data_IF_731616847571
#
_entry.id   IF_731616847571
#
_cell.length_a   1.000
_cell.length_b   1.000
_cell.length_c   1.000
_cell.angle_alpha   90.00
_cell.angle_beta   90.00
_cell.angle_gamma   90.00
#
_symmetry.space_group_name_H-M   'P 1'
#
loop_
_entity.id
_entity.type
_entity.pdbx_description
1 polymer ?
#
# COMPACT_ATOMS: atom_id res chain seq x y z
N UNK A 1 -5.38 -9.14 -34.73
CA UNK A 1 -5.68 -7.30 -34.94
C UNK A 1 -5.11 -6.93 -33.74
N UNK A 2 -6.17 -7.15 -32.24
CA UNK A 2 -5.86 -6.64 -30.71
C UNK A 2 -4.42 -7.21 -30.74
N UNK A 3 -4.20 -8.00 -30.72
CA UNK A 3 -2.50 -8.19 -30.53
C UNK A 3 -1.15 -7.63 -30.83
N UNK A 4 -1.39 -7.46 -32.22
CA UNK A 4 -0.37 -6.65 -32.65
C UNK A 4 -0.73 -4.96 -32.39
N UNK A 5 -1.78 -4.55 -32.11
CA UNK A 5 -1.98 -3.27 -31.70
C UNK A 5 -1.38 -2.87 -30.02
N UNK A 6 -1.19 -4.12 -29.42
CA UNK A 6 -0.81 -3.88 -28.30
C UNK A 6 1.05 -3.71 -28.23
N UNK A 7 1.34 -4.68 -28.71
CA UNK A 7 3.31 -4.93 -28.93
C UNK A 7 3.81 -3.04 -29.78
N UNK A 8 2.86 -2.72 -30.69
CA UNK A 8 3.15 -1.17 -30.97
C UNK A 8 2.90 -0.51 -29.84
N UNK A 9 2.04 -0.63 -29.27
CA UNK A 9 1.52 0.45 -28.64
C UNK A 9 2.97 0.27 -27.12
N UNK A 10 2.86 -0.62 -26.68
CA UNK A 10 4.04 -1.03 -25.50
C UNK A 10 6.02 -0.33 -25.86
N UNK A 11 5.77 -0.57 -27.03
CA UNK A 11 7.09 -0.86 -27.94
C UNK A 11 7.48 0.68 -28.24
N UNK A 12 6.62 1.62 -28.24
CA UNK A 12 6.12 2.77 -28.65
C UNK A 12 6.46 3.59 -27.37
N UNK A 13 5.53 2.83 -26.30
CA UNK A 13 5.88 3.79 -24.91
C UNK A 13 7.26 3.51 -24.21
N UNK A 14 7.90 2.37 -24.62
CA UNK A 14 8.75 1.86 -24.37
C UNK A 14 10.35 2.96 -24.48
N UNK A 15 10.25 2.92 -26.10
CA UNK A 15 10.82 4.27 -26.61
C UNK A 15 10.75 4.85 -26.62
N UNK A 16 9.54 5.79 -26.26
CA UNK A 16 9.50 7.01 -25.75
C UNK A 16 10.04 7.75 -24.16
N UNK A 17 9.94 6.29 -23.22
CA UNK A 17 10.29 5.97 -21.84
C UNK A 17 11.72 6.35 -21.71
N UNK A 18 12.68 5.97 -22.35
CA UNK A 18 14.05 5.45 -22.91
C UNK A 18 14.76 6.83 -23.15
N UNK A 19 13.80 7.38 -24.31
CA UNK A 19 14.06 8.79 -24.09
C UNK A 19 14.60 9.83 -23.41
N UNK A 20 13.41 9.86 -22.98
CA UNK A 20 13.37 10.84 -21.54
C UNK A 20 14.15 10.31 -20.90
N UNK A 21 14.20 9.13 -20.37
CA UNK A 21 15.00 8.59 -19.09
C UNK A 21 16.55 8.82 -19.81
N UNK A 22 17.02 8.94 -20.50
CA UNK A 22 18.65 9.45 -21.32
C UNK A 22 18.62 11.07 -21.30
N UNK A 23 17.35 11.89 -21.64
CA UNK A 23 17.45 13.16 -21.57
C UNK A 23 17.61 13.40 -19.92
N UNK A 24 16.67 13.26 -18.85
CA UNK A 24 17.29 13.38 -17.47
C UNK A 24 18.27 13.09 -17.11
N UNK A 25 19.11 11.96 -17.71
CA UNK A 25 20.51 11.26 -16.77
C UNK A 25 21.23 12.13 -18.08
N UNK A 26 20.99 12.86 -18.77
CA UNK A 26 22.37 14.15 -19.05
C UNK A 26 22.70 15.23 -18.39
N UNK A 27 21.48 15.65 -17.32
CA UNK A 27 21.77 16.61 -16.34
C UNK A 27 22.75 16.02 -15.32
N UNK A 28 23.11 16.83 -14.44
CA UNK A 28 23.84 16.82 -13.81
C UNK A 28 22.70 16.07 -11.78
N UNK A 29 23.22 14.75 -11.82
CA UNK A 29 22.51 14.25 -10.76
C UNK A 29 21.91 14.90 -9.80
N UNK A 30 23.30 15.41 -9.13
CA UNK A 30 22.85 16.36 -7.71
C UNK A 30 22.06 17.68 -7.79
N UNK A 31 22.49 18.20 -8.50
CA UNK A 31 21.21 19.39 -9.21
C UNK A 31 19.76 18.75 -9.44
N UNK A 32 19.79 17.89 -10.12
CA UNK A 32 18.43 17.30 -10.55
C UNK A 32 17.90 16.89 -9.32
N UNK A 33 18.07 16.29 -8.34
CA UNK A 33 17.88 15.49 -7.26
C UNK A 33 17.40 16.53 -6.45
N UNK A 34 18.12 17.36 -6.10
CA UNK A 34 17.37 18.33 -4.85
C UNK A 34 16.28 19.27 -5.85
N UNK A 35 16.43 19.92 -6.99
CA UNK A 35 15.60 20.14 -7.49
C UNK A 35 14.14 19.71 -7.75
N UNK A 36 14.29 18.69 -7.33
CA UNK A 36 13.12 17.31 -7.70
C UNK A 36 12.49 17.50 -6.21
N UNK A 37 13.57 17.78 -5.08
CA UNK A 37 12.84 17.41 -3.39
C UNK A 37 12.38 19.02 -2.98
N UNK A 38 13.30 19.90 -3.86
CA UNK A 38 12.68 21.32 -3.36
C UNK A 38 11.63 21.26 -4.38
N UNK A 39 11.15 21.40 -5.02
CA UNK A 39 9.98 21.50 -5.71
C UNK A 39 8.45 20.63 -5.09
N UNK A 40 9.08 19.18 -4.45
CA UNK A 40 8.11 18.37 -4.33
C UNK A 40 7.86 18.66 -2.75
N UNK A 41 8.43 19.92 -2.03
CA UNK A 41 8.30 20.48 -1.06
C UNK A 41 7.70 21.74 -0.62
N UNK A 42 7.33 21.96 -1.90
CA UNK A 42 6.11 23.25 -2.15
C UNK A 42 4.89 23.30 -1.45
N UNK A 43 4.52 24.37 -0.69
CA UNK A 43 3.32 24.24 0.04
C UNK A 43 1.98 24.41 -1.25
N UNK A 44 0.94 23.46 -0.82
CA UNK A 44 -0.11 23.62 -1.74
C UNK A 44 -1.32 23.75 -0.89
N UNK A 45 -2.57 24.76 -1.34
CA UNK A 45 -3.69 25.32 -0.83
C UNK A 45 -4.63 24.01 -0.61
N UNK A 46 -4.98 22.74 -1.50
CA UNK A 46 -5.18 21.74 -1.70
C UNK A 46 -4.58 20.71 -2.20
N UNK A 47 -5.40 19.36 -2.08
CA UNK A 47 -4.98 17.94 -2.97
C UNK A 47 -4.89 18.34 -4.58
N UNK A 48 -5.54 19.23 -4.77
CA UNK A 48 -6.15 18.94 -6.72
C UNK A 48 -4.61 20.06 -6.77
N UNK A 49 -4.26 21.48 -6.36
CA UNK A 49 -3.03 21.98 -6.55
C UNK A 49 -1.65 20.88 -5.77
N UNK A 50 -1.78 20.05 -5.68
CA UNK A 50 -0.87 19.31 -4.97
C UNK A 50 -0.86 18.08 -6.44
N UNK A 51 -1.72 17.99 -6.79
CA UNK A 51 -2.01 16.96 -7.74
C UNK A 51 -1.48 17.40 -9.30
N UNK A 52 -1.60 18.54 -9.22
CA UNK A 52 -1.31 19.61 -10.72
C UNK A 52 0.30 19.83 -10.65
N UNK A 53 0.76 19.59 -9.76
CA UNK A 53 2.46 19.69 -9.63
C UNK A 53 2.80 18.28 -10.38
N UNK A 54 2.01 17.45 -10.10
CA UNK A 54 2.33 15.97 -10.95
C UNK A 54 3.32 15.26 -9.63
N UNK A 55 3.06 14.85 -8.65
CA UNK A 55 4.55 14.82 -7.15
C UNK A 55 5.02 13.08 -7.62
N UNK A 56 4.03 12.26 -8.77
CA UNK A 56 4.67 10.93 -8.89
C UNK A 56 5.26 11.29 -10.38
N UNK A 57 5.47 12.00 -10.83
CA UNK A 57 6.07 12.25 -12.30
C UNK A 57 7.64 12.73 -11.48
N UNK A 58 7.51 14.16 -10.69
CA UNK A 58 8.50 14.60 -9.91
C UNK A 58 9.62 13.41 -9.48
N UNK A 59 8.65 12.38 -8.89
CA UNK A 59 9.47 11.65 -8.01
C UNK A 59 10.27 10.27 -9.22
N UNK A 60 9.46 10.20 -10.11
CA UNK A 60 9.92 9.40 -11.38
C UNK A 60 11.01 9.88 -12.07
N UNK A 61 11.08 11.56 -12.04
CA UNK A 61 12.48 12.08 -12.45
C UNK A 61 13.46 12.12 -11.86
N UNK A 62 13.28 12.07 -10.29
CA UNK A 62 14.37 11.77 -9.59
C UNK A 62 14.77 10.12 -9.08
N UNK A 63 14.01 9.28 -9.62
CA UNK A 63 14.42 8.17 -9.87
C UNK A 63 15.55 7.75 -10.86
N UNK A 64 15.22 8.11 -12.07
CA UNK A 64 15.71 8.27 -13.17
C UNK A 64 16.77 8.41 -13.10
N UNK A 65 17.18 10.01 -12.78
CA UNK A 65 18.08 11.06 -12.05
C UNK A 65 19.31 10.09 -11.38
N UNK A 66 19.06 9.83 -10.21
CA UNK A 66 19.60 9.10 -8.98
C UNK A 66 19.92 7.63 -9.65
N UNK A 67 19.28 6.79 -10.51
CA UNK A 67 19.75 5.72 -11.18
C UNK A 67 21.13 5.96 -12.28
N UNK A 68 22.04 6.92 -12.36
CA UNK A 68 23.09 7.36 -13.48
C UNK A 68 23.93 6.52 -12.98
N UNK A 69 25.00 6.52 -13.60
CA UNK A 69 26.18 5.84 -13.25
C UNK A 69 27.30 6.17 -14.07
N UNK A 70 28.38 6.54 -13.58
CA UNK A 70 29.90 7.22 -14.23
C UNK A 70 30.25 8.01 -13.75
N UNK A 71 31.46 8.29 -13.22
CA UNK A 71 32.08 9.19 -12.68
C UNK A 71 32.62 9.91 -13.44
N UNK A 72 32.90 9.86 -14.51
CA UNK A 72 33.48 10.47 -15.62
C UNK A 72 32.52 11.07 -16.64
N UNK A 73 31.21 11.35 -16.48
CA UNK A 73 30.12 12.18 -17.69
C UNK A 73 30.18 13.35 -17.55
N UNK A 74 30.26 13.85 -18.91
CA UNK A 74 30.33 15.64 -18.95
C UNK A 74 28.44 15.98 -18.47
N UNK A 75 27.87 16.07 -17.51
CA UNK A 75 26.95 16.31 -17.23
C UNK A 75 26.63 17.90 -17.82
N UNK A 76 25.44 18.29 -18.36
CA UNK A 76 24.44 19.23 -18.80
C UNK A 76 24.13 20.43 -17.30
N UNK A 77 24.33 22.04 -17.11
CA UNK A 77 23.44 22.61 -15.67
C UNK A 77 22.08 22.33 -16.08
N UNK A 78 21.02 22.02 -14.92
CA UNK A 78 19.86 22.13 -15.00
C UNK A 78 19.60 23.45 -14.53
N UNK A 79 18.77 24.28 -15.29
CA UNK A 79 18.18 25.74 -14.72
C UNK A 79 16.85 24.87 -14.43
N UNK A 80 15.89 25.72 -13.87
CA UNK A 80 14.63 25.76 -12.91
C UNK A 80 13.32 25.00 -14.06
N UNK A 81 13.25 26.23 -15.21
CA UNK A 81 12.40 25.91 -16.28
C UNK A 81 12.16 24.91 -17.07
N UNK A 82 14.08 24.20 -17.26
CA UNK A 82 14.08 23.14 -17.86
C UNK A 82 13.39 22.05 -17.37
N UNK A 83 14.07 21.50 -15.47
CA UNK A 83 13.23 20.98 -14.98
C UNK A 83 11.92 21.00 -15.13
N UNK A 84 11.33 21.96 -14.86
CA UNK A 84 9.76 21.96 -15.23
C UNK A 84 9.32 21.29 -16.35
N UNK A 85 9.70 21.63 -17.69
CA UNK A 85 9.86 21.94 -18.86
C UNK A 85 9.81 19.67 -19.01
N UNK A 86 10.93 19.45 -18.54
CA UNK A 86 10.83 17.97 -18.50
C UNK A 86 10.11 17.37 -17.62
N UNK A 87 9.46 17.73 -16.09
CA UNK A 87 7.96 16.94 -15.80
C UNK A 87 6.75 16.97 -16.79
N UNK A 88 6.34 17.97 -17.56
CA UNK A 88 5.64 18.44 -18.53
C UNK A 88 5.86 17.13 -19.44
N UNK A 89 6.75 17.61 -20.28
CA UNK A 89 7.32 16.07 -21.23
C UNK A 89 7.08 15.03 -20.59
N UNK A 90 7.46 14.83 -19.17
CA UNK A 90 7.21 13.24 -19.08
C UNK A 90 5.92 12.75 -18.83
N UNK A 91 5.57 13.97 -18.45
CA UNK A 91 3.96 13.44 -18.12
C UNK A 91 3.17 13.10 -19.23
N UNK A 92 3.50 13.75 -20.79
CA UNK A 92 2.67 14.47 -22.00
C UNK A 92 3.13 12.77 -22.67
N UNK A 93 4.20 12.71 -22.58
CA UNK A 93 4.82 11.23 -22.85
C UNK A 93 4.26 10.13 -22.54
N UNK A 94 4.06 10.16 -21.27
CA UNK A 94 3.65 8.59 -20.80
C UNK A 94 2.21 8.51 -20.92
N UNK A 95 1.33 9.64 -21.05
CA UNK A 95 0.14 9.62 -21.01
C UNK A 95 -0.67 8.89 -22.11
N UNK A 96 0.16 8.01 -23.10
CA UNK A 96 0.16 7.04 -24.16
C UNK A 96 -0.65 6.23 -22.99
N UNK A 97 0.05 5.55 -22.20
CA UNK A 97 0.30 4.40 -21.28
C UNK A 97 -1.79 4.33 -20.66
N UNK A 98 -2.24 5.30 -20.36
CA UNK A 98 -3.80 5.28 -19.66
C UNK A 98 -4.87 5.12 -20.41
N UNK A 99 -4.30 5.60 -22.07
CA UNK A 99 -5.08 5.40 -23.08
C UNK A 99 -5.62 3.78 -23.74
N UNK A 100 -3.90 3.47 -23.70
CA UNK A 100 -4.00 2.28 -23.86
C UNK A 100 -5.21 0.97 -22.64
N UNK A 101 -4.89 1.76 -21.30
CA UNK A 101 -5.64 0.84 -20.17
C UNK A 101 -7.29 0.78 -20.59
N UNK A 102 -7.91 2.18 -20.71
CA UNK A 102 -8.93 2.51 -20.85
C UNK A 102 -9.68 1.52 -21.93
N UNK A 103 -9.07 1.42 -22.79
CA UNK A 103 -9.90 1.04 -24.18
C UNK A 103 -10.05 -0.38 -23.95
N UNK A 104 -8.71 -1.53 -23.28
CA UNK A 104 -8.94 -2.52 -23.07
C UNK A 104 -9.31 -3.79 -21.92
N UNK A 105 -9.28 -2.80 -20.78
CA UNK A 105 -9.58 -3.68 -19.28
C UNK A 105 -10.43 -2.79 -18.89
N UNK A 106 -11.07 -1.74 -19.40
CA UNK A 106 -12.44 -1.09 -18.59
C UNK A 106 -11.70 0.27 -17.51
N UNK A 107 -12.71 0.96 -16.73
CA UNK A 107 -12.76 2.39 -16.01
C UNK A 107 -11.63 1.63 -14.98
N UNK A 108 -12.04 0.55 -14.26
CA UNK A 108 -11.81 -0.04 -13.06
C UNK A 108 -10.45 -0.72 -13.11
N UNK A 109 -9.90 -0.53 -13.81
CA UNK A 109 -8.29 -1.02 -13.79
C UNK A 109 -7.34 0.41 -14.01
N UNK A 110 -7.47 1.23 -14.84
CA UNK A 110 -7.65 2.63 -14.87
C UNK A 110 -7.70 3.48 -13.69
N UNK A 111 -8.64 3.61 -13.19
CA UNK A 111 -8.97 4.20 -11.71
C UNK A 111 -8.19 3.50 -11.06
N UNK A 112 -8.19 1.90 -10.41
CA UNK A 112 -7.03 1.09 -9.38
C UNK A 112 -5.43 1.63 -9.68
N UNK A 113 -5.08 1.99 -10.47
CA UNK A 113 -3.74 2.30 -11.34
C UNK A 113 -3.30 3.51 -10.17
N UNK A 114 -4.28 4.09 -10.78
CA UNK A 114 -3.91 5.43 -10.61
C UNK A 114 -3.92 5.56 -8.99
N UNK A 115 -4.91 5.18 -8.40
CA UNK A 115 -5.05 5.25 -6.56
C UNK A 115 -3.55 4.93 -6.20
N UNK A 116 -3.49 3.67 -6.36
CA UNK A 116 -1.83 2.80 -6.13
C UNK A 116 -0.92 3.90 -6.64
N UNK A 117 -0.62 4.65 -7.50
CA UNK A 117 0.60 5.64 -8.61
C UNK A 117 0.38 7.35 -7.38
N UNK A 118 -1.05 7.49 -7.67
CA UNK A 118 -1.46 8.84 -6.65
C UNK A 118 -1.93 8.95 -5.19
N UNK A 119 -2.26 8.27 -4.84
CA UNK A 119 -3.37 7.74 -3.58
C UNK A 119 -1.89 8.38 -2.67
N UNK A 120 -0.86 7.96 -2.57
CA UNK A 120 0.55 8.49 -1.49
C UNK A 120 0.39 9.49 -1.40
N UNK A 121 -0.09 10.12 -2.51
CA UNK A 121 0.20 12.14 -2.58
C UNK A 121 -0.47 13.16 -1.91
N UNK A 122 -1.91 12.19 -1.63
CA UNK A 122 -3.25 12.45 -0.35
C UNK A 122 -2.79 13.18 0.15
N UNK A 123 -3.18 14.56 0.95
CA UNK A 123 -2.82 14.41 2.17
C UNK A 123 -3.64 13.91 3.40
N UNK A 124 -3.00 13.77 4.38
CA UNK A 124 -3.30 12.33 5.20
C UNK A 124 -3.41 13.16 6.50
N UNK A 125 -4.12 13.18 7.02
CA UNK A 125 -4.54 13.25 8.81
C UNK A 125 -3.17 12.50 9.26
N UNK A 126 -2.34 13.37 10.19
CA UNK A 126 -1.33 13.42 11.11
C UNK A 126 -1.46 11.99 12.26
N UNK A 127 -2.46 12.31 12.41
CA UNK A 127 -2.77 11.58 13.70
C UNK A 127 -3.06 10.09 13.43
N UNK A 128 -3.89 9.75 12.71
CA UNK A 128 -4.56 9.00 11.85
C UNK A 128 -3.15 8.04 11.12
N UNK A 129 -2.61 8.54 10.77
CA UNK A 129 -1.36 8.02 10.49
C UNK A 129 -0.62 7.10 11.02
N UNK A 130 -0.65 7.17 12.40
CA UNK A 130 -0.05 6.62 13.47
C UNK A 130 -0.63 5.50 14.34
N UNK A 131 -2.23 5.99 14.11
CA UNK A 131 -3.07 4.89 15.30
C UNK A 131 -3.06 3.83 15.02
N UNK A 132 -3.11 2.99 13.77
CA UNK A 132 -3.30 1.88 13.34
C UNK A 132 -1.58 1.20 13.79
N UNK A 133 -0.66 1.46 13.42
CA UNK A 133 0.76 0.61 14.26
C UNK A 133 0.50 0.65 15.54
N UNK A 134 0.34 1.94 15.98
CA UNK A 134 -0.37 1.92 17.81
C UNK A 134 -0.68 0.81 18.43
N UNK A 135 -2.43 0.73 17.37
CA UNK A 135 -3.12 -0.04 18.03
C UNK A 135 -2.72 -1.98 17.93
N UNK A 136 -2.38 -1.51 16.56
CA UNK A 136 -1.75 -3.08 16.40
C UNK A 136 -0.42 -3.52 17.15
N UNK A 137 0.63 -2.72 17.39
CA UNK A 137 1.84 -3.17 17.85
C UNK A 137 2.28 -2.77 19.34
N UNK A 138 1.85 -1.27 20.05
CA UNK A 138 2.45 -1.20 20.94
C UNK A 138 2.04 -2.54 21.71
N UNK A 139 0.73 -2.79 22.06
CA UNK A 139 0.40 -3.85 23.10
C UNK A 139 0.99 -5.19 23.38
N UNK A 140 1.24 -5.53 22.27
CA UNK A 140 2.25 -6.79 22.14
C UNK A 140 3.32 -6.52 23.11
N UNK A 141 3.65 -8.47 23.73
CA UNK A 141 5.03 -8.25 24.74
C UNK A 141 5.84 -8.10 24.45
N UNK A 142 6.98 -8.17 25.51
CA UNK A 142 8.05 -7.25 24.93
C UNK A 142 8.94 -8.31 24.43
N UNK A 143 8.81 -10.10 24.07
CA UNK A 143 9.00 -10.97 23.25
C UNK A 143 8.65 -11.57 22.45
N UNK A 144 7.42 -10.44 22.11
CA UNK A 144 6.96 -11.31 20.93
C UNK A 144 7.45 -10.99 19.51
N UNK A 145 6.88 -12.20 18.80
CA UNK A 145 8.15 -12.22 17.22
C UNK A 145 8.48 -10.80 16.40
N UNK A 146 7.19 -10.45 16.37
CA UNK A 146 7.63 -9.03 15.92
C UNK A 146 8.24 -7.95 15.83
N UNK A 147 7.75 -7.32 17.32
CA UNK A 147 8.97 -6.55 18.25
C UNK A 147 10.45 -7.02 18.40
N UNK A 148 10.90 -8.14 18.27
CA UNK A 148 12.15 -8.79 18.48
C UNK A 148 12.65 -8.66 16.76
N UNK A 149 11.90 -8.98 16.40
CA UNK A 149 12.23 -8.88 14.67
C UNK A 149 13.03 -7.50 13.96
N UNK A 150 11.59 -6.65 14.26
CA UNK A 150 11.75 -5.07 14.06
C UNK A 150 13.20 -4.33 15.06
N UNK A 151 13.09 -4.76 16.34
CA UNK A 151 14.55 -4.49 16.94
C UNK A 151 15.80 -5.16 16.07
N UNK A 152 15.65 -6.13 15.96
CA UNK A 152 17.19 -7.09 15.51
C UNK A 152 17.39 -6.51 14.03
N UNK A 153 16.00 -5.62 12.97
CA UNK A 153 16.69 -5.16 11.45
C UNK A 153 17.27 -3.55 11.70
N UNK A 154 16.27 -3.07 12.93
CA UNK A 154 16.41 -1.75 12.71
C UNK A 154 17.55 -1.09 14.61
N UNK A 155 17.59 -2.04 15.22
CA UNK A 155 17.84 -1.57 16.40
C UNK A 155 17.11 -0.22 17.17
N UNK A 156 15.70 -0.65 16.87
CA UNK A 156 14.93 0.79 17.62
C UNK A 156 13.95 -0.46 18.11
N UNK A 157 13.55 0.05 19.47
CA UNK A 157 12.21 -0.80 19.78
C UNK A 157 10.51 -0.06 18.84
N UNK A 158 9.74 -1.20 18.68
CA UNK A 158 8.79 -0.25 18.14
C UNK A 158 7.74 0.97 19.17
N UNK A 159 8.14 0.92 20.42
CA UNK A 159 7.58 1.82 20.85
C UNK A 159 8.14 3.53 20.88
N UNK A 160 9.71 3.12 20.79
CA UNK A 160 10.27 4.03 20.24
C UNK A 160 10.19 4.56 18.57
N UNK A 161 10.30 3.96 18.04
CA UNK A 161 9.90 4.29 16.46
C UNK A 161 8.68 5.08 16.39
N UNK A 162 7.63 4.45 17.22
CA UNK A 162 6.23 5.04 16.88
C UNK A 162 6.57 6.92 17.57
N UNK A 163 6.57 6.57 18.57
CA UNK A 163 7.18 8.36 19.30
C UNK A 163 7.97 9.16 18.42
N UNK A 164 8.94 8.65 17.90
CA UNK A 164 9.74 9.16 16.72
C UNK A 164 9.16 9.22 15.51
N UNK A 165 8.26 8.78 15.05
CA UNK A 165 7.10 8.73 13.65
C UNK A 165 6.37 9.94 14.03
N UNK A 166 5.73 9.98 15.28
CA UNK A 166 4.99 10.97 16.08
C UNK A 166 5.25 12.27 15.81
N UNK A 167 6.76 12.20 16.54
CA UNK A 167 7.17 13.89 16.24
C UNK A 167 7.54 14.15 15.10
N UNK A 168 8.29 13.07 13.96
CA UNK A 168 8.55 13.75 12.23
C UNK A 168 7.32 13.56 11.61
N UNK A 169 6.66 13.64 11.68
CA UNK A 169 5.10 13.54 10.81
C UNK A 169 4.74 15.02 11.55
N UNK A 170 4.54 15.67 12.88
CA UNK A 170 4.21 16.47 13.08
C UNK A 170 5.33 17.85 13.14
N UNK A 171 6.09 17.62 12.89
CA UNK A 171 7.43 18.41 12.55
C UNK A 171 7.70 19.05 11.00
N UNK A 172 7.41 17.76 9.82
CA UNK A 172 6.96 17.70 8.30
C UNK A 172 6.11 18.42 8.27
N UNK A 173 4.94 18.24 8.79
CA UNK A 173 3.10 18.76 8.43
C UNK A 173 3.28 20.13 9.11
N UNK A 174 4.00 21.08 10.03
CA UNK A 174 4.20 21.79 10.07
C UNK A 174 4.17 23.28 8.99
N UNK A 175 3.42 24.61 9.19
CA UNK A 175 3.55 25.38 8.22
C UNK A 175 4.70 25.56 7.25
N UNK A 176 5.77 25.33 7.72
CA UNK A 176 6.53 25.39 6.60
C UNK A 176 7.36 23.81 6.53
N UNK A 177 7.01 23.27 5.45
CA UNK A 177 7.62 21.99 5.17
C UNK A 177 9.07 21.72 5.80
N UNK A 178 9.86 20.73 6.65
CA UNK A 178 11.27 21.19 6.88
C UNK A 178 12.27 19.98 5.25
N UNK A 179 12.95 21.05 5.27
CA UNK A 179 13.88 20.32 3.69
C UNK A 179 14.80 19.32 4.48
N UNK A 180 15.02 19.70 5.27
CA UNK A 180 16.60 19.23 6.08
C UNK A 180 16.47 19.11 7.68
N UNK A 181 16.40 17.59 8.19
CA UNK A 181 16.75 17.32 9.57
C UNK A 181 18.23 16.34 9.69
N UNK A 182 18.37 16.62 11.02
CA UNK A 182 19.31 15.70 12.10
C UNK A 182 18.92 15.36 13.44
N UNK A 183 19.84 14.68 14.02
CA UNK A 183 19.51 14.20 15.64
C UNK A 183 18.98 15.32 16.20
N UNK A 184 19.01 16.72 16.38
CA UNK A 184 19.19 17.52 16.99
C UNK A 184 17.65 18.39 16.85
N UNK A 185 16.57 17.79 15.57
CA UNK A 185 15.30 18.08 15.42
C UNK A 185 14.31 17.34 16.40
N UNK A 186 15.09 16.49 17.21
CA UNK A 186 14.24 15.47 18.39
C UNK A 186 14.84 16.14 19.28
N UNK A 187 14.97 16.90 19.75
CA UNK A 187 15.71 17.80 21.04
C UNK A 187 15.00 17.40 22.02
N UNK A 188 13.48 17.30 21.97
CA UNK A 188 12.31 17.60 22.80
C UNK A 188 12.19 16.02 23.31
N UNK A 189 13.13 15.10 23.29
CA UNK A 189 12.74 13.65 23.49
C UNK A 189 14.31 13.53 24.15
N UNK A 190 15.16 14.19 23.68
CA UNK A 190 16.40 13.42 24.64
C UNK A 190 16.43 12.84 25.70
N UNK A 191 15.59 13.40 26.80
CA UNK A 191 15.75 12.90 28.30
C UNK A 191 14.79 11.82 28.21
N UNK A 192 14.47 11.00 27.27
CA UNK A 192 13.63 10.00 26.92
C UNK A 192 14.06 8.60 26.19
N UNK A 193 14.47 9.15 25.35
CA UNK A 193 15.21 8.70 23.93
C UNK A 193 16.87 8.90 23.71
N UNK A 194 17.50 7.82 23.62
CA UNK A 194 19.03 8.36 23.57
C UNK A 194 19.36 8.74 22.21
N UNK A 195 20.16 9.76 21.95
CA UNK A 195 20.12 10.32 20.66
C UNK A 195 20.62 9.61 19.59
N UNK A 196 21.89 8.16 19.96
CA UNK A 196 21.97 7.09 19.05
C UNK A 196 20.85 6.12 18.96
N UNK A 197 19.55 6.06 19.23
CA UNK A 197 18.25 5.61 19.50
C UNK A 197 18.22 6.93 18.25
N UNK A 198 17.49 7.88 18.32
CA UNK A 198 17.39 8.42 17.01
C UNK A 198 17.77 8.25 16.01
N UNK A 199 19.56 8.65 15.71
CA UNK A 199 20.24 8.53 14.69
C UNK A 199 19.54 6.82 13.87
N UNK A 200 19.82 6.22 14.53
CA UNK A 200 18.88 4.57 13.94
C UNK A 200 18.05 4.54 13.23
N UNK A 201 16.98 5.59 14.01
CA UNK A 201 15.70 5.45 13.47
C UNK A 201 15.98 6.70 11.89
N UNK A 202 16.44 7.29 11.99
CA UNK A 202 16.56 8.22 10.62
C UNK A 202 17.08 7.25 9.73
N UNK A 203 18.17 6.38 10.31
CA UNK A 203 18.47 6.10 9.64
C UNK A 203 17.73 4.55 8.86
N UNK A 204 17.08 4.13 9.79
CA UNK A 204 16.16 2.96 9.27
C UNK A 204 15.12 3.79 8.04
N UNK A 205 14.64 4.60 8.18
CA UNK A 205 13.82 5.40 6.95
C UNK A 205 14.54 6.01 5.76
N UNK A 206 15.66 5.89 6.26
CA UNK A 206 16.49 6.57 4.91
C UNK A 206 17.26 5.69 4.24
N UNK A 207 17.93 6.54 2.94
CA UNK A 207 18.97 5.69 1.83
C UNK A 207 19.86 6.81 1.88
N UNK A 208 21.58 6.34 2.37
CA UNK A 208 22.54 6.60 2.20
C UNK A 208 22.88 7.79 0.39
N UNK A 209 23.43 9.18 0.45
CA UNK A 209 23.67 9.16 -0.75
C UNK A 209 24.30 8.47 -1.74
N UNK A 210 25.18 7.54 -1.31
CA UNK A 210 26.23 6.74 -1.74
C UNK A 210 25.88 5.52 -2.44
N UNK A 211 24.52 5.27 -1.83
CA UNK A 211 23.50 4.15 -2.15
C UNK A 211 22.68 4.69 -2.96
N UNK A 212 22.25 5.60 -3.09
CA UNK A 212 21.40 5.86 -4.10
C UNK A 212 20.92 5.44 -5.66
N UNK A 213 22.07 5.33 -5.68
CA UNK A 213 21.86 5.08 -7.58
C UNK A 213 21.70 3.85 -7.79
N UNK A 214 22.28 3.05 -6.89
CA UNK A 214 22.11 1.20 -6.62
C UNK A 214 20.66 1.07 -6.41
N UNK A 215 20.08 1.89 -5.05
CA UNK A 215 19.12 1.61 -4.75
C UNK A 215 17.73 1.95 -5.94
N UNK A 216 17.64 3.40 -6.74
CA UNK A 216 16.84 3.37 -7.60
C UNK A 216 17.30 2.84 -8.50
N UNK A 217 18.33 1.98 -9.28
CA UNK A 217 18.58 0.83 -10.46
C UNK A 217 17.72 -0.14 -9.61
N UNK A 218 17.62 -0.67 -8.83
CA UNK A 218 17.26 -2.20 -8.19
C UNK A 218 15.58 -1.83 -8.65
N UNK A 219 15.41 -0.60 -8.37
CA UNK A 219 13.35 -0.23 -8.96
C UNK A 219 12.88 -0.19 -9.84
N UNK A 220 13.87 0.02 -11.20
CA UNK A 220 13.74 0.52 -12.13
C UNK A 220 12.57 -0.81 -12.83
N UNK A 221 12.08 -0.57 -13.72
CA UNK A 221 11.53 -1.56 -14.98
C UNK A 221 11.30 -1.00 -15.96
N UNK A 222 11.34 -2.27 -17.00
CA UNK A 222 11.68 -2.16 -18.39
C UNK A 222 10.13 -2.21 -19.32
N UNK A 223 9.20 -2.47 -18.33
CA UNK A 223 7.90 -2.52 -19.02
C UNK A 223 7.29 -1.10 -18.61
N UNK A 224 6.94 0.22 -19.07
CA UNK A 224 5.95 1.02 -19.13
C UNK A 224 5.53 0.92 -18.35
N UNK A 225 4.03 0.47 -18.30
CA UNK A 225 3.29 0.25 -17.63
C UNK A 225 3.72 -0.13 -15.78
N UNK A 226 4.39 -0.56 -15.10
CA UNK A 226 5.17 -0.72 -14.62
C UNK A 226 6.00 0.07 -13.78
N UNK A 227 6.84 0.59 -14.72
CA UNK A 227 7.79 2.50 -14.16
C UNK A 227 6.68 2.82 -13.87
N UNK A 228 5.56 3.79 -14.94
CA UNK A 228 4.91 4.67 -14.61
C UNK A 228 3.90 4.34 -13.17
N UNK A 229 3.25 3.03 -13.37
CA UNK A 229 2.13 3.09 -12.28
C UNK A 229 2.70 2.54 -11.01
N UNK A 230 3.78 2.09 -11.04
CA UNK A 230 4.71 1.54 -9.53
C UNK A 230 4.29 2.75 -8.97
N UNK A 231 4.15 2.33 -7.67
CA UNK A 231 4.89 3.38 -6.00
C UNK A 231 5.99 3.66 -6.39
N UNK A 232 6.48 4.86 -6.05
CA UNK A 232 7.43 5.36 -5.35
C UNK A 232 8.64 4.69 -4.66
N UNK A 233 9.69 4.16 -5.24
CA UNK A 233 10.97 3.80 -4.34
C UNK A 233 10.88 4.08 -2.97
N UNK A 234 11.07 5.25 -2.99
CA UNK A 234 11.02 6.39 -2.19
C UNK A 234 10.01 6.31 -0.49
N UNK A 235 8.41 5.14 -0.68
CA UNK A 235 7.75 4.63 0.42
C UNK A 235 8.81 3.96 1.11
N UNK A 236 9.71 3.16 0.79
CA UNK A 236 10.80 2.23 1.16
C UNK A 236 11.83 3.18 2.00
N UNK A 237 12.17 3.94 1.92
CA UNK A 237 13.07 5.00 2.21
C UNK A 237 12.82 6.58 2.05
N UNK A 238 11.95 7.44 2.37
CA UNK A 238 11.44 8.49 2.44
C UNK A 238 12.34 9.89 3.03
N UNK A 239 13.60 9.29 2.99
CA UNK A 239 14.76 10.54 3.57
C UNK A 239 15.85 9.96 2.63
N UNK A 240 16.71 11.17 2.20
CA UNK A 240 18.33 10.80 1.82
C UNK A 240 18.72 11.57 2.62
N UNK A 241 19.95 10.02 3.39
CA UNK A 241 21.29 10.57 4.30
C UNK A 241 22.13 11.11 3.56
N UNK A 242 22.88 12.61 3.84
CA UNK A 242 24.25 12.71 3.30
C UNK A 242 24.86 13.68 4.68
N UNK A 243 25.62 12.80 4.80
CA UNK A 243 26.74 13.12 6.71
C UNK A 243 25.87 13.09 7.26
N UNK A 244 25.56 14.02 7.97
CA UNK A 244 24.78 13.91 9.45
C UNK A 244 23.49 14.76 9.46
N UNK A 245 22.94 14.39 7.89
CA UNK A 245 21.78 15.74 8.09
C UNK A 245 20.66 14.39 6.77
N UNK A 246 19.66 14.40 7.16
CA UNK A 246 18.75 13.84 6.37
C UNK A 246 17.89 14.61 5.70
N UNK A 247 17.70 14.33 4.25
CA UNK A 247 16.53 15.21 3.65
C UNK A 247 15.20 14.56 3.08
N UNK A 248 14.27 15.71 3.49
CA UNK A 248 12.84 14.69 3.39
C UNK A 248 12.77 15.05 1.41
N UNK A 249 11.95 13.80 0.92
CA UNK A 249 11.94 13.90 -0.94
C UNK A 249 10.40 14.41 -0.84
N UNK A 250 9.72 13.81 0.04
CA UNK A 250 8.05 14.39 0.00
C UNK A 250 7.24 14.68 1.05
N UNK A 251 6.69 15.17 1.57
CA UNK A 251 6.03 15.10 3.15
C UNK A 251 4.80 14.07 3.02
N UNK A 252 4.29 14.03 2.23
CA UNK A 252 2.42 12.87 2.15
C UNK A 252 3.62 11.48 1.80
N UNK A 253 4.62 11.38 1.31
CA UNK A 253 5.05 10.36 0.71
C UNK A 253 5.96 9.73 1.85
N UNK A 254 6.52 10.55 2.88
CA UNK A 254 7.29 10.57 3.96
C UNK A 254 6.14 9.59 5.38
N UNK A 255 4.88 11.05 5.06
CA UNK A 255 3.49 10.29 6.07
C UNK A 255 3.19 8.77 5.75
N UNK A 256 3.18 8.54 4.74
CA UNK A 256 2.10 6.97 4.17
C UNK A 256 3.48 6.02 4.54
N UNK A 257 4.78 6.66 4.10
CA UNK A 257 5.71 5.74 4.66
C UNK A 257 6.07 5.15 6.04
N UNK A 258 6.19 6.01 6.81
CA UNK A 258 5.68 5.61 8.06
C UNK A 258 4.66 5.05 8.46
N UNK A 259 3.05 5.41 8.09
CA UNK A 259 2.21 4.86 8.11
C UNK A 259 2.02 3.62 8.41
N UNK A 260 3.05 2.90 7.10
CA UNK A 260 3.00 1.07 7.04
C UNK A 260 4.27 0.91 7.24
N UNK A 261 5.49 1.42 7.59
CA UNK A 261 6.59 1.01 7.66
C UNK A 261 6.76 -0.32 9.08
N UNK A 262 6.39 -0.13 9.82
CA UNK A 262 6.69 -1.74 10.33
C UNK A 262 6.21 -2.81 9.71
N UNK A 263 4.92 -3.09 9.16
CA UNK A 263 4.63 -4.02 8.40
C UNK A 263 5.26 -4.64 7.00
N UNK A 264 5.64 -3.15 6.49
CA UNK A 264 6.17 -2.97 5.03
C UNK A 264 8.11 -3.48 4.95
N UNK A 265 9.01 -3.06 6.64
CA UNK A 265 10.07 -3.64 6.58
C UNK A 265 10.10 -5.03 6.93
N UNK A 266 8.99 -5.30 7.91
CA UNK A 266 9.28 -7.30 8.13
C UNK A 266 8.55 -7.60 7.18
N UNK A 267 7.87 -7.45 6.74
CA UNK A 267 7.07 -8.35 5.31
C UNK A 267 8.27 -8.77 4.20
N UNK A 268 9.15 -7.26 3.75
CA UNK A 268 10.33 -7.43 2.81
C UNK A 268 11.48 -8.12 3.53
N UNK A 269 11.44 -8.27 4.51
CA UNK A 269 13.13 -9.05 4.67
C UNK A 269 12.39 -10.43 5.36
N UNK A 270 11.55 -10.86 5.89
CA UNK A 270 11.08 -12.40 5.86
C UNK A 270 9.47 -12.32 5.78
N UNK A 271 8.96 -12.66 4.48
CA UNK A 271 7.27 -12.49 4.50
C UNK A 271 6.84 -14.13 5.15
N UNK A 272 7.38 -15.04 5.42
CA UNK A 272 6.33 -16.32 5.64
C UNK A 272 6.34 -15.76 7.07
N UNK A 273 7.83 -15.82 7.73
CA UNK A 273 7.79 -15.70 9.56
C UNK A 273 7.23 -14.22 9.95
N UNK A 274 7.05 -13.77 9.30
CA UNK A 274 5.90 -12.18 9.83
C UNK A 274 4.74 -12.16 9.42
N UNK A 275 4.20 -12.99 8.24
CA UNK A 275 2.58 -13.44 8.17
C UNK A 275 2.05 -13.77 9.16
N UNK A 276 3.21 -15.48 9.33
CA UNK A 276 2.24 -16.49 10.86
C UNK A 276 1.97 -15.72 11.84
N UNK A 277 3.19 -14.37 12.46
CA UNK A 277 3.03 -14.04 13.40
C UNK A 277 1.67 -12.63 13.50
N UNK A 278 1.72 -12.09 12.23
CA UNK A 278 0.71 -10.86 11.77
C UNK A 278 -0.90 -11.28 11.64
N UNK A 279 -0.83 -12.31 10.93
CA UNK A 279 -2.11 -12.82 10.86
C UNK A 279 -2.69 -12.66 12.21
N UNK A 280 -2.57 -13.73 13.62
CA UNK A 280 -3.08 -13.42 14.87
C UNK A 280 -3.38 -12.03 15.88
N UNK A 281 -2.24 -11.10 15.26
CA UNK A 281 -2.39 -9.90 15.72
C UNK A 281 -3.39 -9.38 14.88
N UNK A 282 -3.36 -9.30 13.82
CA UNK A 282 -4.67 -8.44 12.82
C UNK A 282 -5.79 -9.18 13.18
N UNK A 283 -6.33 -10.52 13.11
CA UNK A 283 -7.65 -11.18 13.59
C UNK A 283 -7.79 -10.18 15.38
N UNK A 284 -6.85 -10.72 16.54
CA UNK A 284 -6.84 -10.09 17.65
C UNK A 284 -7.51 -8.69 17.40
N UNK A 285 -7.18 -7.72 16.96
CA UNK A 285 -7.10 -6.23 16.95
C UNK A 285 -8.03 -5.77 16.16
N UNK A 286 -9.04 -6.43 15.25
CA UNK A 286 -10.68 -7.06 15.24
C UNK A 286 -11.41 -7.30 15.85
N UNK A 287 -11.02 -8.37 16.59
CA UNK A 287 -11.91 -9.01 17.41
C UNK A 287 -11.94 -8.19 18.82
N UNK A 288 -10.59 -7.48 19.09
CA UNK A 288 -11.16 -6.32 19.89
C UNK A 288 -12.04 -4.62 19.49
N UNK A 289 -11.34 -4.72 17.99
CA UNK A 289 -12.62 -3.21 17.41
C UNK A 289 -14.35 -4.13 17.98
N UNK A 290 -14.60 -5.52 17.81
CA UNK A 290 -15.71 -5.97 17.66
C UNK A 290 -16.51 -5.34 18.80
N UNK A 291 -15.76 -6.13 19.61
CA UNK A 291 -15.85 -6.25 21.51
C UNK A 291 -15.94 -4.44 22.16
N UNK A 292 -15.50 -3.21 21.66
CA UNK A 292 -15.50 -2.12 21.75
C UNK A 292 -16.56 -1.61 21.26
N UNK A 293 -16.96 -2.24 20.12
CA UNK A 293 -18.66 -1.51 19.44
C UNK A 293 -19.34 -2.32 20.12
N UNK A 294 -19.75 -3.40 21.40
CA UNK A 294 -20.83 -3.74 21.90
C UNK A 294 -21.35 -4.88 20.65
N UNK A 295 -20.65 -4.93 19.82
CA UNK A 295 -21.25 -5.89 18.85
C UNK A 295 -21.56 -7.54 19.02
N UNK A 296 -22.96 -8.03 19.38
CA UNK A 296 -22.65 -9.21 19.71
C UNK A 296 -21.80 -10.52 18.37
N UNK A 297 -21.04 -11.26 18.45
CA UNK A 297 -20.76 -12.28 17.57
C UNK A 297 -20.08 -13.05 18.06
N UNK A 298 -20.00 -14.16 17.04
CA UNK A 298 -19.69 -15.51 17.50
C UNK A 298 -18.23 -15.53 16.44
N UNK A 299 -16.94 -15.91 16.95
CA UNK A 299 -15.64 -16.14 16.73
C UNK A 299 -15.47 -17.39 16.06
N UNK A 300 -14.15 -17.31 15.55
CA UNK A 300 -13.99 -18.97 14.27
C UNK A 300 -13.88 -20.11 15.80
N UNK A 301 -13.59 -19.82 16.59
CA UNK A 301 -13.29 -21.05 17.47
C UNK A 301 -14.79 -21.77 18.13
N UNK A 302 -16.17 -20.69 18.21
CA UNK A 302 -17.67 -20.74 18.06
C UNK A 302 -17.83 -21.13 17.12
N UNK A 303 -17.83 -20.81 15.75
CA UNK A 303 -18.40 -21.64 14.56
C UNK A 303 -17.71 -23.15 14.32
N UNK A 304 -16.28 -23.27 15.09
CA UNK A 304 -15.93 -24.47 14.25
C UNK A 304 -15.93 -25.95 15.29
N UNK A 305 -16.94 -25.19 16.68
CA UNK A 305 -17.24 -26.00 17.88
C UNK A 305 -18.58 -26.43 17.41
N UNK A 306 -19.65 -25.93 16.50
CA UNK A 306 -20.81 -26.02 16.41
C UNK A 306 -21.34 -26.35 14.62
N UNK A 307 -20.46 -25.96 13.91
CA UNK A 307 -20.26 -26.48 12.49
C UNK A 307 -19.70 -28.07 12.23
N UNK A 308 -20.08 -28.48 10.71
CA UNK A 308 -19.61 -29.68 10.72
C UNK A 308 -17.52 -29.70 10.63
N UNK A 309 -17.15 -30.72 10.70
CA UNK A 309 -15.64 -30.69 11.01
C UNK A 309 -14.72 -30.24 10.08
N UNK A 310 -15.40 -30.59 8.34
CA UNK A 310 -14.66 -30.37 7.41
C UNK A 310 -15.11 -28.72 7.10
N UNK A 311 -15.99 -27.97 7.87
CA UNK A 311 -16.40 -27.03 6.94
C UNK A 311 -15.41 -25.60 7.17
N UNK A 312 -14.92 -25.46 6.06
CA UNK A 312 -14.49 -23.50 6.09
C UNK A 312 -15.19 -22.80 7.24
N UNK A 313 -14.64 -21.99 7.65
CA UNK A 313 -15.88 -20.90 8.48
C UNK A 313 -14.91 -19.65 8.46
N UNK A 314 -15.64 -18.58 8.67
CA UNK A 314 -14.99 -17.13 8.60
C UNK A 314 -14.56 -16.77 10.38
N UNK A 315 -13.96 -15.74 9.95
CA UNK A 315 -12.60 -15.39 11.35
C UNK A 315 -14.38 -15.27 12.16
N UNK A 316 -15.31 -14.32 11.76
CA UNK A 316 -16.15 -13.14 12.57
C UNK A 316 -17.78 -13.76 11.60
N UNK A 317 -18.34 -14.07 12.63
CA UNK A 317 -20.34 -14.21 12.40
C UNK A 317 -20.84 -13.05 13.27
N UNK A 318 -21.78 -12.20 12.56
CA UNK A 318 -22.49 -11.24 13.43
C UNK A 318 -23.74 -11.68 13.12
N UNK A 319 -24.58 -12.20 14.23
CA UNK A 319 -26.28 -12.44 13.97
C UNK A 319 -26.93 -11.16 14.15
N UNK A 320 -27.88 -10.89 13.17
CA UNK A 320 -28.42 -9.61 13.39
C UNK A 320 -29.72 -9.76 13.42
N UNK A 321 -30.30 -9.22 13.54
CA UNK A 321 -32.35 -9.72 13.62
C UNK A 321 -32.45 -9.51 11.80
N UNK A 322 -32.18 -8.47 11.07
CA UNK A 322 -32.71 -8.58 9.70
C UNK A 322 -31.48 -9.00 8.56
N UNK A 323 -29.96 -9.11 9.69
CA UNK A 323 -29.60 -9.69 8.29
C UNK A 323 -28.15 -10.77 9.02
N UNK A 324 -27.38 -11.56 8.04
CA UNK A 324 -26.34 -12.45 8.55
C UNK A 324 -25.22 -11.98 8.08
N UNK A 325 -24.32 -11.17 8.83
CA UNK A 325 -22.52 -10.75 8.24
C UNK A 325 -21.73 -11.40 8.65
N UNK A 326 -20.63 -12.02 7.65
CA UNK A 326 -19.67 -12.62 7.67
C UNK A 326 -17.95 -11.92 7.40
N UNK A 327 -17.62 -11.93 8.44
CA UNK A 327 -16.18 -11.01 8.41
C UNK A 327 -15.20 -12.06 8.50
N UNK A 328 -14.15 -11.73 7.84
CA UNK A 328 -12.89 -12.93 7.45
C UNK A 328 -11.91 -11.45 7.22
N UNK A 329 -10.71 -11.57 8.33
CA UNK A 329 -9.85 -10.89 8.18
C UNK A 329 -8.56 -11.17 7.55
N UNK A 330 -8.36 -10.58 6.70
CA UNK A 330 -6.96 -11.06 5.77
C UNK A 330 -5.97 -10.25 5.43
N UNK A 331 -4.49 -10.90 6.53
CA UNK A 331 -3.45 -9.39 6.87
C UNK A 331 -2.89 -9.58 5.67
N UNK A 332 -3.11 -10.27 4.23
CA UNK A 332 -2.34 -10.00 2.66
C UNK A 332 -2.18 -8.19 2.28
N UNK A 333 -0.93 -8.72 1.44
CA UNK A 333 -0.87 -7.49 0.58
C UNK A 333 -0.66 -8.16 -0.93
N UNK A 334 -1.00 -7.66 -2.37
CA UNK A 334 -0.67 -7.95 -3.13
C UNK A 334 0.72 -7.18 -3.49
N UNK A 335 1.84 -8.33 -3.99
CA UNK A 335 3.05 -7.73 -4.44
C UNK A 335 2.92 -6.43 -5.67
N UNK A 336 4.01 -5.87 -5.44
CA UNK A 336 4.06 -4.30 -6.05
C UNK A 336 3.59 -4.96 -7.85
N UNK A 337 4.65 -5.88 -8.66
CA UNK A 337 4.05 -6.54 -10.05
C UNK A 337 2.80 -6.45 -10.14
N UNK A 338 1.86 -7.25 -8.88
CA UNK A 338 0.06 -7.64 -8.99
C UNK A 338 -0.27 -6.19 -9.01
N UNK A 339 -0.17 -5.68 -8.00
CA UNK A 339 -0.49 -4.12 -7.76
C UNK A 339 -1.28 -3.09 -9.35
N UNK A 340 -0.44 -3.35 -9.90
CA UNK A 340 -0.09 -2.36 -11.34
C UNK A 340 -0.04 -3.48 -12.19
N UNK A 341 -0.83 -4.15 -12.71
CA UNK A 341 -1.41 -5.37 -13.73
C UNK A 341 -2.96 -4.75 -14.68
N UNK A 342 -2.65 -5.36 -15.78
CA UNK A 342 -3.49 -5.21 -16.28
C UNK A 342 -4.39 -6.65 -17.05
N UNK A 343 -4.48 -7.37 -16.23
CA UNK A 343 -4.64 -8.84 -16.51
C UNK A 343 -5.36 -8.96 -15.26
N UNK A 344 -7.04 -9.85 -15.66
CA UNK A 344 -7.97 -10.25 -14.72
C UNK A 344 -7.17 -10.96 -13.76
N UNK A 345 -6.41 -12.28 -14.38
CA UNK A 345 -6.13 -13.48 -14.13
C UNK A 345 -4.89 -13.10 -12.95
N UNK A 346 -3.97 -12.25 -13.14
CA UNK A 346 -2.97 -11.64 -12.19
C UNK A 346 -3.82 -11.37 -10.68
N UNK A 347 -4.64 -10.89 -10.90
CA UNK A 347 -5.31 -10.01 -9.99
C UNK A 347 -5.87 -10.84 -9.04
N UNK A 348 -6.53 -11.94 -10.03
CA UNK A 348 -7.74 -13.28 -9.29
C UNK A 348 -6.40 -14.07 -8.64
N UNK A 349 -5.54 -14.74 -9.38
CA UNK A 349 -4.33 -15.56 -8.19
C UNK A 349 -3.75 -15.08 -7.08
N UNK A 350 -3.62 -13.72 -7.18
CA UNK A 350 -3.16 -13.22 -6.02
C UNK A 350 -3.99 -13.15 -4.94
N UNK A 351 -5.36 -12.60 -5.40
CA UNK A 351 -6.95 -13.22 -3.79
C UNK A 351 -7.12 -13.94 -3.80
N UNK A 352 -6.95 -15.18 -4.20
CA UNK A 352 -7.67 -16.61 -4.80
C UNK A 352 -7.55 -17.25 -3.20
N UNK A 353 -6.30 -17.28 -2.37
CA UNK A 353 -5.93 -17.48 -0.74
C UNK A 353 -6.68 -16.73 0.00
N UNK A 354 -7.08 -15.44 -0.44
CA UNK A 354 -7.10 -14.57 0.61
C UNK A 354 -8.75 -14.36 0.43
N UNK A 355 -9.31 -13.51 -0.36
CA UNK A 355 -10.49 -12.70 -1.10
C UNK A 355 -11.90 -13.38 -1.12
N UNK A 356 -11.44 -14.41 -2.40
CA UNK A 356 -12.00 -15.52 -3.03
C UNK A 356 -12.30 -16.44 -1.81
N UNK A 357 -11.08 -17.02 -1.03
CA UNK A 357 -11.54 -18.21 -0.06
C UNK A 357 -12.11 -17.42 1.18
N UNK A 358 -12.31 -16.40 1.17
CA UNK A 358 -13.34 -15.84 2.43
C UNK A 358 -14.49 -15.46 2.26
N UNK A 359 -14.61 -15.00 0.98
CA UNK A 359 -16.35 -15.41 -0.16
C UNK A 359 -16.52 -16.43 -0.14
N UNK A 360 -16.38 -17.73 -0.48
CA UNK A 360 -15.90 -19.32 -0.13
C UNK A 360 -16.28 -19.41 1.08
N UNK A 361 -15.71 -19.30 1.86
CA UNK A 361 -15.80 -19.52 3.28
C UNK A 361 -17.31 -19.21 4.12
N UNK A 362 -17.61 -18.08 3.63
CA UNK A 362 -19.04 -17.42 3.91
C UNK A 362 -20.18 -17.86 3.35
N UNK A 363 -20.28 -18.15 2.28
CA UNK A 363 -21.28 -19.25 1.42
C UNK A 363 -21.11 -20.63 2.19
N UNK A 364 -20.09 -21.02 2.81
CA UNK A 364 -20.16 -22.48 3.38
C UNK A 364 -20.91 -22.22 4.26
N UNK A 365 -20.30 -20.94 5.50
CA UNK A 365 -21.23 -21.23 6.84
C UNK A 365 -22.73 -20.41 6.30
N UNK A 366 -23.26 -19.57 5.85
CA UNK A 366 -24.03 -19.42 5.36
C UNK A 366 -25.21 -20.20 4.68
N UNK A 367 -24.53 -21.78 4.06
CA UNK A 367 -25.16 -22.60 3.72
C UNK A 367 -25.83 -23.59 4.70
N UNK A 368 -24.81 -23.68 5.54
CA UNK A 368 -25.24 -24.36 6.99
C UNK A 368 -26.11 -23.66 7.70
N UNK A 369 -26.49 -22.89 8.18
CA UNK A 369 -27.41 -21.97 8.39
C UNK A 369 -28.82 -22.33 7.92
N UNK A 370 -28.91 -22.19 6.33
CA UNK A 370 -29.71 -22.25 6.27
C UNK A 370 -30.41 -23.96 6.15
N UNK A 371 -29.96 -24.79 5.89
CA UNK A 371 -29.39 -26.03 6.31
C UNK A 371 -29.97 -26.70 7.36
N UNK A 372 -29.99 -25.69 8.91
CA UNK A 372 -30.14 -26.32 10.26
C UNK A 372 -30.24 -24.44 11.11
N UNK A 373 -31.39 -23.64 10.86
CA UNK A 373 -31.06 -22.74 11.74
C UNK A 373 -31.03 -22.77 12.97
N UNK A 374 -30.79 -24.01 13.44
CA UNK A 374 -30.40 -23.83 15.25
C UNK A 374 -29.10 -24.17 15.23
N UNK A 375 -28.61 -23.99 14.48
CA UNK A 375 -27.16 -24.63 14.60
C UNK A 375 -26.07 -23.41 14.98
N UNK A 376 -26.47 -22.34 14.49
CA UNK A 376 -25.50 -20.49 15.10
C UNK A 376 -26.79 -20.23 15.49
N UNK A 377 -27.36 -20.02 14.49
CA UNK A 377 -28.27 -18.61 14.18
C UNK A 377 -29.43 -18.30 13.15
N UNK A 378 -30.36 -17.97 13.02
CA UNK A 378 -31.88 -18.38 12.09
C UNK A 378 -30.90 -17.60 10.90
N UNK A 379 -31.68 -18.23 9.90
CA UNK A 379 -31.11 -17.56 8.30
C UNK A 379 -32.21 -16.63 8.41
N UNK A 380 -31.20 -15.61 7.27
CA UNK A 380 -31.32 -14.18 7.28
C UNK A 380 -31.17 -14.42 5.28
N UNK A 381 -32.36 -13.69 5.13
CA UNK A 381 -32.53 -13.33 3.41
C UNK A 381 -31.68 -12.75 3.39
N UNK A 382 -31.32 -11.52 3.93
CA UNK A 382 -30.50 -10.51 3.65
C UNK A 382 -28.95 -10.93 4.75
N UNK A 383 -28.13 -11.31 3.58
CA UNK A 383 -26.19 -11.70 4.06
C UNK A 383 -25.39 -10.71 3.89
N UNK A 384 -24.09 -10.76 4.49
CA UNK A 384 -23.41 -9.68 3.73
C UNK A 384 -21.86 -10.29 4.27
N UNK A 385 -20.62 -10.28 3.16
CA UNK A 385 -19.61 -10.50 3.22
C UNK A 385 -18.52 -9.59 3.66
N UNK A 386 -17.67 -9.12 4.33
CA UNK A 386 -16.60 -7.59 4.73
C UNK A 386 -15.40 -8.93 4.77
N UNK A 387 -15.09 -8.22 3.52
CA UNK A 387 -13.64 -9.02 3.63
C UNK A 387 -12.41 -8.05 4.19
N UNK A 388 -11.72 -7.97 5.33
CA UNK A 388 -10.81 -6.87 5.75
C UNK A 388 -9.17 -6.96 5.25
N UNK A 389 -8.79 -6.45 5.14
CA UNK A 389 -7.41 -5.92 4.84
C UNK A 389 -6.48 -5.07 5.36
N UNK A 390 -5.05 -5.47 5.82
CA UNK A 390 -4.79 -4.51 6.16
C UNK A 390 -4.36 -3.22 5.25
N UNK A 391 -4.02 -3.27 3.95
CA UNK A 391 -4.01 -2.37 3.10
C UNK A 391 -4.83 -2.44 2.19
N UNK A 392 -5.75 -1.58 1.52
CA UNK A 392 -6.74 -1.22 0.84
C UNK A 392 -6.20 -1.86 -0.44
N UNK A 393 -6.52 -2.24 -1.19
CA UNK A 393 -6.49 -3.66 -2.48
C UNK A 393 -6.92 -3.12 -3.77
N UNK A 394 -7.90 -1.98 -3.64
CA UNK A 394 -8.83 -1.75 -4.58
C UNK A 394 -9.42 -2.22 -5.47
N UNK A 395 -10.33 -3.53 -4.59
CA UNK A 395 -10.74 -4.39 -5.53
C UNK A 395 -12.14 -3.54 -5.90
N UNK A 396 -12.86 -2.16 -5.24
CA UNK A 396 -14.03 -2.52 -4.99
C UNK A 396 -14.95 -3.32 -4.22
N UNK A 397 -16.26 -3.31 -4.48
CA UNK A 397 -17.08 -4.31 -4.13
C UNK A 397 -17.53 -5.80 -5.01
N UNK A 398 -18.02 -6.58 -4.67
CA UNK A 398 -18.29 -7.94 -4.98
C UNK A 398 -18.56 -8.06 -6.48
N UNK A 399 -19.41 -7.21 -6.61
CA UNK A 399 -19.99 -6.73 -8.39
C UNK A 399 -18.90 -6.81 -9.20
N UNK A 400 -18.00 -5.97 -8.93
CA UNK A 400 -16.86 -5.21 -9.72
C UNK A 400 -15.83 -6.24 -9.47
N UNK A 401 -15.89 -7.65 -8.41
CA UNK A 401 -14.75 -7.88 -7.90
C UNK A 401 -15.04 -9.24 -9.26
N UNK A 402 -17.00 -9.71 -9.10
CA UNK A 402 -17.17 -10.53 -10.04
C UNK A 402 -17.18 -10.34 -11.20
N UNK A 403 -17.40 -9.51 -12.23
CA UNK A 403 -17.20 -8.62 -13.37
C UNK A 403 -16.10 -8.14 -13.86
N UNK A 404 -15.31 -7.78 -12.92
CA UNK A 404 -13.80 -7.34 -13.67
C UNK A 404 -12.44 -7.64 -12.99
N UNK A 405 -12.69 -8.56 -11.83
CA UNK A 405 -10.84 -9.02 -11.75
C UNK A 405 -11.22 -10.08 -11.01
N UNK A 406 -12.28 -10.66 -11.06
CA UNK A 406 -11.97 -12.60 -10.89
C UNK A 406 -13.28 -13.34 -11.32
N UNK A 407 -13.72 -12.82 -12.43
CA UNK A 407 -15.14 -13.37 -13.09
C UNK A 407 -15.07 -14.87 -13.06
N UNK A 408 -13.82 -15.49 -13.56
CA UNK A 408 -14.16 -17.05 -13.95
C UNK A 408 -13.96 -17.92 -11.85
N UNK A 409 -13.56 -17.18 -11.08
CA UNK A 409 -12.95 -17.37 -9.51
C UNK A 409 -14.76 -17.29 -9.32
N UNK A 410 -15.17 -16.20 -9.39
CA UNK A 410 -16.49 -15.72 -8.59
C UNK A 410 -17.60 -17.06 -9.30
N UNK A 411 -17.97 -17.13 -10.82
CA UNK A 411 -18.33 -17.73 -11.08
C UNK A 411 -18.36 -19.47 -10.61
N UNK A 412 -17.30 -20.09 -10.48
CA UNK A 412 -17.12 -21.16 -9.52
C UNK A 412 -17.86 -21.47 -8.56
N UNK A 413 -17.85 -20.53 -7.80
CA UNK A 413 -17.77 -20.12 -6.25
C UNK A 413 -19.46 -20.33 -6.28
N UNK A 414 -19.94 -19.58 -7.31
CA UNK A 414 -21.57 -19.59 -7.44
C UNK A 414 -21.81 -20.32 -8.05
N UNK A 415 -21.44 -20.93 -8.84
CA UNK A 415 -21.68 -22.47 -9.43
C UNK A 415 -21.80 -23.70 -8.12
N UNK A 416 -20.78 -23.52 -7.60
CA UNK A 416 -20.67 -24.08 -5.75
C UNK A 416 -22.24 -23.93 -4.96
N UNK A 417 -22.66 -22.63 -5.44
CA UNK A 417 -23.76 -22.21 -3.89
C UNK A 417 -25.13 -21.92 -4.38
N UNK A 418 -25.47 -22.65 -6.06
CA UNK A 418 -26.69 -22.40 -6.41
C UNK A 418 -27.96 -22.39 -6.09
N UNK A 419 -28.17 -22.03 -5.03
CA UNK A 419 -29.43 -22.03 -4.07
C UNK A 419 -29.75 -20.88 -3.66
N UNK A 420 -31.22 -20.70 -2.33
CA UNK A 420 -31.69 -19.46 -1.91
C UNK A 420 -31.07 -18.93 -1.24
N UNK A 421 -29.27 -19.76 -0.43
CA UNK A 421 -28.76 -18.88 0.15
C UNK A 421 -27.60 -18.54 -0.29
N UNK A 422 -27.11 -18.18 -1.55
CA UNK A 422 -26.35 -17.60 -1.99
C UNK A 422 -26.31 -16.05 -1.55
N UNK A 423 -25.12 -15.30 -1.00
CA UNK A 423 -24.64 -14.47 -1.09
C UNK A 423 -24.94 -13.22 -2.21
N UNK A 424 -25.73 -12.09 -2.43
CA UNK A 424 -25.36 -11.70 -4.09
C UNK A 424 -24.10 -10.36 -3.79
N UNK A 425 -23.57 -10.59 -4.74
CA UNK A 425 -22.47 -9.85 -5.50
C UNK A 425 -21.81 -8.32 -4.66
N UNK A 426 -23.45 -7.83 -4.59
CA UNK A 426 -23.58 -6.43 -4.40
C UNK A 426 -23.35 -6.32 -2.42
N UNK A 427 -23.51 -7.44 -1.64
CA UNK A 427 -23.46 -7.64 -0.67
C UNK A 427 -22.22 -8.20 0.13
N UNK A 428 -21.21 -7.95 -1.19
CA UNK A 428 -19.40 -8.49 -0.77
C UNK A 428 -19.04 -6.95 -0.94
N UNK A 429 -17.98 -6.60 0.40
CA UNK A 429 -17.17 -5.65 0.62
C UNK A 429 -15.78 -6.20 0.80
N UNK A 430 -15.15 -5.26 0.07
CA UNK A 430 -13.49 -5.15 0.43
C UNK A 430 -12.76 -4.26 1.35
N UNK A 431 -12.89 -4.33 2.56
CA UNK A 431 -12.29 -3.00 3.57
C UNK A 431 -11.06 -3.30 3.54
N UNK A 432 -10.24 -2.06 3.75
CA UNK A 432 -9.06 -1.93 4.95
C UNK A 432 -9.62 -1.52 5.77
N UNK A 433 -8.60 -2.19 6.85
CA UNK A 433 -8.42 -1.98 8.36
C UNK A 433 -8.78 -0.52 8.86
N UNK A 434 -8.70 0.55 7.80
CA UNK A 434 -8.72 1.87 8.14
C UNK A 434 -10.62 2.45 7.99
N UNK A 435 -11.34 1.58 6.76
CA UNK A 435 -12.24 1.85 6.18
C UNK A 435 -13.25 1.12 7.21
N UNK A 436 -12.83 -0.02 8.27
CA UNK A 436 -13.68 -0.90 9.07
C UNK A 436 -13.88 -0.13 10.17
#
# INVERSE_FOLDING_TARGET
>A
MIQKLDIQSDAVAKLRMDAIRSEIQGYSPDLFIEFCMQYNLQKFEDNIHMLRHMPWIVNLCLKWSASVTGKNKKFKILDKNQAIKLFQKTYETLNIIPIGLERKNGMHFFIRNNLYQQGIYQKIDALNTISRQVFLFSELEKNHKIKTSFFTITNVSIEDFLKLSYILITHITEEHPVRKMNVDTFTILFDIIPRNTIEKFLDAISINYNELSTFCKSKTYDKPLLEYYSSSPFLEKPLIKKGSEYFQIHTQLTSTSIQTFIYDLLRRTDAEKFMDSFGNVFENALELILKESEIDFHNEKYLKERLPKDNKVVDYFIPHTEANIFIDAKGVEIHQKGMVTLRPEDIAGKIKKSVLKAIEQSHEVNREIYSNERIIAPFRANSYIICITYKNLFLGNGSILANTYAKDEMNKIYDKFKHNYHIPTENIFCLSFEEF
#
